data_IF_999045900295
#
_entry.id   IF_999045900295
#
_cell.length_a   1.000
_cell.length_b   1.000
_cell.length_c   1.000
_cell.angle_alpha   90.00
_cell.angle_beta   90.00
_cell.angle_gamma   90.00
#
_symmetry.space_group_name_H-M   'P 1'
#
loop_
_entity.id
_entity.type
_entity.pdbx_description
1 polymer ?
#
# COMPACT_ATOMS: atom_id res chain seq x y z
N UNK A 1 -9.19 15.45 -35.14
CA UNK A 1 -8.42 16.27 -34.18
C UNK A 1 -9.02 16.74 -32.92
N UNK A 2 -10.06 18.27 -33.15
CA UNK A 2 -10.68 18.73 -31.64
C UNK A 2 -11.67 17.45 -31.30
N UNK A 3 -12.11 16.48 -32.28
CA UNK A 3 -13.22 15.84 -31.24
C UNK A 3 -12.76 14.56 -30.44
N UNK A 4 -10.83 14.21 -31.19
CA UNK A 4 -10.93 13.65 -30.10
C UNK A 4 -9.98 14.23 -28.97
N UNK A 5 -9.46 15.05 -28.91
CA UNK A 5 -8.82 15.97 -27.79
C UNK A 5 -9.84 15.99 -27.02
N UNK A 6 -11.22 16.57 -27.30
CA UNK A 6 -12.64 16.83 -26.53
C UNK A 6 -12.73 15.67 -25.49
N UNK A 7 -12.68 14.12 -26.58
CA UNK A 7 -13.27 13.14 -25.83
C UNK A 7 -11.61 12.63 -24.78
N UNK A 8 -10.79 12.04 -25.17
CA UNK A 8 -9.66 12.36 -24.26
C UNK A 8 -9.74 12.85 -22.76
N UNK A 9 -9.84 14.76 -22.95
CA UNK A 9 -10.26 15.46 -21.68
C UNK A 9 -11.46 15.06 -21.10
N UNK A 10 -12.54 14.62 -21.42
CA UNK A 10 -13.48 13.77 -20.97
C UNK A 10 -13.56 12.57 -19.84
N UNK A 11 -12.43 11.54 -20.86
CA UNK A 11 -12.35 10.83 -20.65
C UNK A 11 -11.06 10.63 -19.36
N UNK A 12 -10.32 11.79 -19.34
CA UNK A 12 -8.88 11.91 -18.51
C UNK A 12 -10.16 12.72 -16.94
N UNK A 13 -10.76 13.22 -17.15
CA UNK A 13 -11.48 13.78 -16.38
C UNK A 13 -12.62 12.31 -15.40
N UNK A 14 -13.24 11.72 -15.94
CA UNK A 14 -13.71 10.61 -15.36
C UNK A 14 -13.10 9.53 -14.97
N UNK A 15 -11.86 9.12 -15.12
CA UNK A 15 -10.93 8.72 -14.62
C UNK A 15 -10.62 9.13 -13.30
N UNK A 16 -10.17 10.75 -13.49
CA UNK A 16 -9.62 11.22 -12.13
C UNK A 16 -11.03 11.49 -11.00
N UNK A 17 -12.43 11.69 -11.76
CA UNK A 17 -13.64 11.48 -10.60
C UNK A 17 -13.40 10.06 -10.11
N UNK A 18 -13.38 8.85 -10.73
CA UNK A 18 -13.04 7.64 -10.19
C UNK A 18 -11.85 7.32 -9.16
N UNK A 19 -11.05 7.71 -9.80
CA UNK A 19 -10.11 7.49 -8.87
C UNK A 19 -10.16 8.19 -7.25
N UNK A 20 -10.67 9.68 -7.75
CA UNK A 20 -10.66 10.21 -6.20
C UNK A 20 -12.06 9.56 -5.50
N UNK A 21 -13.05 9.48 -6.14
CA UNK A 21 -13.79 8.57 -5.25
C UNK A 21 -13.47 6.84 -4.27
N UNK A 22 -12.96 6.39 -5.47
CA UNK A 22 -12.22 5.40 -4.59
C UNK A 22 -11.06 5.56 -3.77
N UNK A 23 -10.37 6.29 -3.75
CA UNK A 23 -9.71 7.39 -2.28
C UNK A 23 -9.88 7.61 -1.22
N UNK A 24 -11.30 8.29 -1.57
CA UNK A 24 -12.62 8.35 -0.65
C UNK A 24 -13.07 6.84 0.23
N UNK A 25 -13.44 6.00 -0.65
CA UNK A 25 -13.81 4.71 -0.07
C UNK A 25 -12.56 4.33 0.88
N UNK A 26 -11.16 4.33 0.39
CA UNK A 26 -10.03 3.85 0.97
C UNK A 26 -9.76 4.69 2.29
N UNK A 27 -9.88 5.51 2.08
CA UNK A 27 -9.44 7.30 2.98
C UNK A 27 -10.48 6.60 4.52
N UNK A 28 -12.10 6.29 4.48
CA UNK A 28 -12.62 6.15 5.10
C UNK A 28 -12.35 4.64 5.80
N UNK A 29 -12.21 3.61 5.44
CA UNK A 29 -11.79 2.32 5.79
C UNK A 29 -13.19 1.54 5.70
N UNK A 30 -14.12 1.96 4.24
CA UNK A 30 -15.57 1.84 4.03
C UNK A 30 -15.81 1.30 2.92
N UNK A 31 -16.73 0.38 2.39
CA UNK A 31 -16.96 0.08 0.77
C UNK A 31 -15.72 -0.38 0.34
N UNK A 32 -14.69 -1.14 0.37
CA UNK A 32 -13.65 -1.24 -0.14
C UNK A 32 -13.70 -2.16 -1.48
N UNK A 33 -14.95 -3.17 -1.64
CA UNK A 33 -15.68 -3.55 -2.81
C UNK A 33 -15.73 -2.58 -3.80
N UNK A 34 -16.30 -1.42 -3.63
CA UNK A 34 -17.14 -0.28 -4.68
C UNK A 34 -15.42 0.56 -4.80
N UNK A 35 -14.30 0.89 -4.08
CA UNK A 35 -13.03 1.24 -4.58
C UNK A 35 -12.54 -0.15 -5.58
N UNK A 36 -12.07 -1.43 -5.22
CA UNK A 36 -11.72 -2.31 -6.17
C UNK A 36 -12.50 -1.88 -7.59
N UNK A 37 -13.85 -2.38 -7.70
CA UNK A 37 -14.70 -1.62 -8.85
C UNK A 37 -14.01 -1.20 -9.57
N UNK A 38 -14.51 0.39 -8.92
CA UNK A 38 -14.04 1.67 -9.59
C UNK A 38 -12.49 1.70 -10.41
N UNK A 39 -12.11 1.67 -9.31
CA UNK A 39 -9.90 1.14 -9.71
C UNK A 39 -9.73 0.16 -11.00
N UNK A 40 -10.62 -0.92 -10.75
CA UNK A 40 -10.58 -1.87 -12.05
C UNK A 40 -10.76 -1.34 -13.31
N UNK A 41 -12.25 -0.70 -13.06
CA UNK A 41 -12.64 0.00 -14.41
C UNK A 41 -11.84 1.05 -14.85
N UNK A 42 -11.11 1.61 -13.92
CA UNK A 42 -10.26 3.19 -14.17
C UNK A 42 -8.89 2.38 -15.40
N UNK A 43 -8.35 1.24 -14.57
CA UNK A 43 -7.50 0.23 -15.42
C UNK A 43 -7.96 -0.38 -16.31
N UNK A 44 -8.74 -0.73 -16.52
CA UNK A 44 -9.13 -1.17 -18.08
C UNK A 44 -9.61 0.10 -19.26
N UNK A 45 -9.62 1.00 -18.44
CA UNK A 45 -10.16 1.98 -19.64
C UNK A 45 -8.86 3.08 -19.86
N UNK A 46 -8.36 2.74 -19.06
CA UNK A 46 -6.58 3.76 -19.14
C UNK A 46 -5.61 2.61 -19.61
N UNK A 47 -5.94 1.12 -19.64
CA UNK A 47 -5.37 0.17 -20.46
C UNK A 47 -5.67 -0.04 -22.15
N UNK A 48 -6.43 0.10 -22.52
CA UNK A 48 -7.77 0.29 -23.39
C UNK A 48 -7.44 2.03 -24.16
N UNK A 49 -7.76 3.03 -23.82
CA UNK A 49 -7.57 4.07 -23.94
C UNK A 49 -6.43 4.77 -24.70
N UNK A 50 -5.12 4.39 -23.84
CA UNK A 50 -3.72 5.28 -23.88
C UNK A 50 -3.01 4.34 -24.24
N UNK A 51 -2.04 4.91 -24.86
CA UNK A 51 -0.46 3.97 -25.52
C UNK A 51 -0.11 3.73 -24.10
N UNK A 52 0.66 2.78 -24.68
CA UNK A 52 1.97 1.90 -24.00
C UNK A 52 2.49 2.58 -22.55
N UNK A 53 3.12 4.01 -23.96
CA UNK A 53 3.97 4.79 -23.03
C UNK A 53 3.21 5.54 -21.70
N UNK A 54 2.03 5.30 -21.98
CA UNK A 54 1.23 5.55 -20.53
C UNK A 54 1.32 4.52 -19.43
N UNK A 55 1.33 3.34 -19.54
CA UNK A 55 1.73 2.21 -18.92
C UNK A 55 2.86 2.46 -17.90
N UNK A 56 4.27 3.32 -18.40
CA UNK A 56 5.06 2.94 -17.36
C UNK A 56 4.89 5.23 -16.71
N UNK A 57 4.16 5.38 -16.70
CA UNK A 57 3.79 6.79 -16.01
C UNK A 57 3.79 6.59 -14.56
N UNK A 58 4.11 7.40 -14.02
CA UNK A 58 3.81 7.73 -12.53
C UNK A 58 1.81 7.41 -12.34
N UNK A 59 1.39 8.23 -12.74
CA UNK A 59 0.10 8.14 -12.75
C UNK A 59 -0.41 6.42 -12.83
N UNK A 60 -0.31 5.82 -13.41
CA UNK A 60 -0.83 4.53 -14.17
C UNK A 60 0.02 3.64 -12.87
N UNK A 61 1.05 3.92 -12.21
CA UNK A 61 1.37 3.50 -11.16
C UNK A 61 0.72 3.45 -9.88
N UNK A 62 0.36 4.91 -9.59
CA UNK A 62 -0.46 5.43 -8.72
C UNK A 62 -2.04 4.67 -8.59
N UNK A 63 -1.97 4.64 -9.95
CA UNK A 63 -3.44 3.81 -9.99
C UNK A 63 -3.79 2.31 -9.35
N UNK A 64 -2.11 1.54 -10.39
CA UNK A 64 -2.25 0.20 -9.91
C UNK A 64 -1.49 0.10 -8.07
N UNK A 65 -1.28 1.12 -7.10
CA UNK A 65 -1.11 1.29 -6.38
C UNK A 65 -2.26 1.02 -5.50
N UNK A 66 -2.95 2.07 -5.66
CA UNK A 66 -4.27 2.31 -5.08
C UNK A 66 -5.01 0.80 -5.18
N UNK A 67 -5.46 -0.07 -6.69
CA UNK A 67 -5.83 -0.75 -6.57
C UNK A 67 -5.16 -2.52 -6.01
N UNK A 68 -4.00 -2.28 -5.61
CA UNK A 68 -3.53 -2.98 -4.58
C UNK A 68 -3.95 -2.88 -3.74
N UNK A 69 -3.53 -1.53 -3.10
CA UNK A 69 -4.06 -1.62 -1.38
C UNK A 69 -5.81 -1.64 -0.91
N UNK A 70 -6.65 -1.15 -2.10
CA UNK A 70 -8.24 -1.70 -2.01
C UNK A 70 -7.85 -3.21 -1.54
N UNK A 71 -7.49 -4.18 -2.65
CA UNK A 71 -7.50 -5.79 -2.99
C UNK A 71 -7.38 -5.90 -1.44
N UNK A 72 -6.15 -5.91 -1.03
CA UNK A 72 -5.64 -6.10 0.46
C UNK A 72 -6.47 -6.11 1.09
N UNK A 73 -7.02 -4.67 1.35
CA UNK A 73 -7.91 -4.40 2.16
C UNK A 73 -9.35 -4.90 2.20
N UNK A 74 -10.26 -5.41 1.20
CA UNK A 74 -10.94 -6.23 1.01
C UNK A 74 -10.91 -7.74 1.49
N UNK A 75 -9.32 -8.10 1.13
CA UNK A 75 -8.93 -9.73 1.88
C UNK A 75 -8.84 -9.74 3.53
N UNK A 76 -8.33 -8.52 4.23
CA UNK A 76 -8.73 -8.72 5.53
C UNK A 76 -9.87 -8.86 5.81
N UNK A 77 -10.87 -7.70 5.06
CA UNK A 77 -12.16 -7.68 5.51
C UNK A 77 -12.63 -9.54 5.61
N UNK A 78 -12.77 -10.00 4.04
CA UNK A 78 -12.71 -11.25 3.90
C UNK A 78 -12.45 -12.53 5.04
N UNK A 79 -11.27 -12.47 5.01
CA UNK A 79 -10.73 -13.26 6.42
C UNK A 79 -11.05 -13.57 7.33
N UNK A 80 -11.52 -11.73 8.08
CA UNK A 80 -12.15 -11.46 9.56
C UNK A 80 -13.55 -11.80 9.40
N UNK A 81 -13.96 -11.99 8.17
CA UNK A 81 -15.71 -12.87 8.71
C UNK A 81 -15.63 -13.88 8.16
N UNK A 82 -14.70 -14.90 8.00
CA UNK A 82 -14.56 -16.36 7.99
C UNK A 82 -13.57 -16.37 9.49
N UNK A 83 -13.01 -16.01 9.65
CA UNK A 83 -12.28 -16.41 11.55
C UNK A 83 -12.88 -16.02 12.29
N UNK A 84 -13.79 -15.00 12.66
CA UNK A 84 -14.72 -14.92 13.42
C UNK A 84 -16.12 -15.34 13.37
N UNK A 85 -16.73 -16.37 12.77
CA UNK A 85 -17.84 -16.85 12.51
C UNK A 85 -17.86 -18.62 11.93
N UNK A 86 -16.75 -18.43 11.11
CA UNK A 86 -16.83 -20.43 11.44
C UNK A 86 -17.51 -20.29 10.28
N UNK A 87 -17.28 -21.83 9.29
CA UNK A 87 -18.01 -21.93 8.09
C UNK A 87 -19.51 -22.71 8.11
N UNK A 88 -19.29 -22.99 9.32
CA UNK A 88 -20.63 -23.56 9.78
C UNK A 88 -21.53 -22.19 10.02
N UNK A 89 -21.45 -21.28 10.66
CA UNK A 89 -22.15 -20.27 11.15
C UNK A 89 -22.63 -19.67 9.83
N UNK A 90 -21.64 -19.41 9.15
CA UNK A 90 -21.75 -18.72 7.37
C UNK A 90 -22.87 -19.30 6.58
N UNK A 91 -22.97 -20.50 6.73
CA UNK A 91 -23.50 -21.70 5.81
C UNK A 91 -25.28 -21.45 6.72
N UNK A 92 -25.36 -21.36 7.92
CA UNK A 92 -26.64 -21.14 8.77
C UNK A 92 -27.28 -20.17 8.82
N UNK A 93 -26.61 -18.67 8.27
CA UNK A 93 -27.20 -17.50 7.97
C UNK A 93 -27.36 -17.37 6.40
N UNK A 94 -27.09 -17.93 5.46
CA UNK A 94 -27.31 -18.22 4.17
C UNK A 94 -28.26 -19.07 3.90
N UNK A 95 -28.50 -20.20 4.72
CA UNK A 95 -29.71 -20.91 5.35
C UNK A 95 -30.69 -20.27 5.68
N UNK A 96 -30.62 -19.09 6.52
CA UNK A 96 -31.89 -18.69 6.91
C UNK A 96 -32.01 -17.37 6.01
N UNK A 97 -31.07 -17.13 5.38
CA UNK A 97 -31.75 -15.50 4.41
C UNK A 97 -32.83 -16.45 3.60
N UNK A 98 -31.84 -17.77 3.02
CA UNK A 98 -32.58 -18.26 1.46
C UNK A 98 -33.95 -19.10 2.07
N UNK A 99 -34.56 -19.08 3.47
CA UNK A 99 -35.57 -19.79 4.56
C UNK A 99 -36.69 -18.23 4.42
N UNK A 100 -35.79 -16.81 5.29
CA UNK A 100 -36.82 -15.87 5.21
C UNK A 100 -37.76 -15.01 4.05
N UNK A 101 -37.03 -15.31 2.74
CA UNK A 101 -38.39 -14.80 2.16
C UNK A 101 -39.26 -15.79 1.63
N UNK A 102 -39.83 -16.89 2.12
CA UNK A 102 -40.46 -17.32 2.19
C UNK A 102 -41.84 -17.83 2.88
N UNK A 103 -41.22 -17.23 4.43
CA UNK A 103 -42.28 -17.71 5.52
C UNK A 103 -42.68 -16.57 6.51
N UNK A 104 -43.49 -15.83 5.76
CA UNK A 104 -44.62 -14.72 6.88
C UNK A 104 -45.85 -15.60 7.15
N UNK A 105 -45.78 -16.27 7.95
CA UNK A 105 -47.18 -16.79 8.90
C UNK A 105 -46.91 -17.78 9.69
N UNK A 106 -47.49 -16.92 11.24
CA UNK A 106 -47.93 -18.14 12.27
C UNK A 106 -47.61 -19.35 12.68
N UNK A 107 -47.03 -19.37 13.95
CA UNK A 107 -47.89 -19.63 14.83
C UNK A 107 -46.82 -20.69 15.94
N UNK A 108 -46.25 -19.79 17.09
CA UNK A 108 -46.35 -20.58 18.79
C UNK A 108 -46.29 -21.80 18.86
N UNK A 109 -45.39 -22.38 19.46
CA UNK A 109 -45.38 -23.27 20.69
C UNK A 109 -45.30 -24.73 20.55
N UNK A 110 -43.79 -25.30 21.17
CA UNK A 110 -43.90 -26.23 22.22
C UNK A 110 -42.54 -26.96 22.57
N UNK A 111 -42.88 -26.78 23.24
CA UNK A 111 -41.41 -27.50 24.79
C UNK A 111 -40.78 -29.05 24.29
N UNK A 112 -39.71 -28.94 24.98
CA UNK A 112 -39.38 -30.94 25.74
C UNK A 112 -38.38 -30.81 25.00
N UNK A 113 -37.10 -30.88 25.74
CA UNK A 113 -36.54 -31.71 26.77
C UNK A 113 -35.75 -33.11 25.69
N UNK A 114 -34.56 -33.20 26.57
CA UNK A 114 -34.05 -34.65 25.79
C UNK A 114 -32.41 -34.41 26.32
N UNK A 115 -32.24 -34.81 27.13
CA UNK A 115 -30.92 -35.49 27.61
C UNK A 115 -30.45 -36.60 27.25
N UNK A 116 -28.70 -36.49 26.49
CA UNK A 116 -27.94 -37.69 26.11
C UNK A 116 -26.37 -37.26 26.12
N UNK A 117 -26.24 -38.11 26.83
CA UNK A 117 -24.61 -38.87 27.52
C UNK A 117 -23.78 -39.14 26.37
N UNK A 118 -22.21 -38.36 26.07
CA UNK A 118 -21.00 -38.83 26.55
C UNK A 118 -21.23 -40.09 25.45
N UNK A 119 -19.77 -39.76 24.50
CA UNK A 119 -18.62 -40.90 24.82
C UNK A 119 -16.95 -40.02 24.13
N UNK A 120 -16.31 -40.02 25.08
CA UNK A 120 -15.04 -39.54 24.52
C UNK A 120 -14.00 -41.50 24.01
N UNK A 121 -13.36 -40.93 23.46
CA UNK A 121 -12.23 -41.81 22.82
C UNK A 121 -11.69 -41.38 21.81
N UNK A 122 -10.32 -41.62 21.53
CA UNK A 122 -8.70 -41.31 22.30
C UNK A 122 -7.81 -41.48 21.28
N UNK A 123 -6.46 -40.97 21.41
CA UNK A 123 -5.01 -41.03 20.81
C UNK A 123 -5.34 -41.65 19.34
N UNK A 124 -4.28 -41.53 18.02
CA UNK A 124 -2.78 -41.68 18.33
C UNK A 124 -2.30 -40.89 16.90
N UNK A 125 -1.18 -39.62 16.79
CA UNK A 125 0.29 -40.29 16.65
C UNK A 125 0.74 -40.68 15.49
N UNK A 126 2.37 -40.12 15.01
CA UNK A 126 3.12 -40.48 14.02
C UNK A 126 2.81 -39.54 12.75
N UNK A 127 4.11 -38.60 12.48
CA UNK A 127 5.36 -38.95 12.83
C UNK A 127 6.04 -38.79 11.24
N UNK A 128 6.80 -38.31 10.60
CA UNK A 128 7.65 -38.10 9.46
C UNK A 128 7.43 -37.15 8.07
N UNK A 129 8.30 -35.96 8.74
CA UNK A 129 9.49 -35.72 7.32
C UNK A 129 10.05 -36.10 6.33
N UNK A 130 10.11 -35.12 5.63
CA UNK A 130 10.63 -35.42 4.67
C UNK A 130 11.76 -33.50 3.94
N UNK A 131 12.78 -33.37 4.13
CA UNK A 131 13.75 -32.47 3.71
C UNK A 131 14.16 -32.34 2.43
N UNK A 132 14.47 -31.32 1.58
CA UNK A 132 14.91 -31.12 0.65
C UNK A 132 15.44 -29.74 0.46
N UNK A 133 16.60 -29.69 0.61
CA UNK A 133 17.78 -28.85 0.35
C UNK A 133 17.28 -28.36 -1.18
N UNK A 134 17.47 -26.78 -1.19
CA UNK A 134 18.40 -25.74 -2.45
C UNK A 134 18.32 -25.63 -3.35
N UNK A 135 18.28 -25.01 -4.18
CA UNK A 135 18.87 -24.37 -5.45
C UNK A 135 18.88 -23.06 -5.42
N UNK A 136 20.03 -22.06 -5.21
CA UNK A 136 20.05 -21.05 -5.70
C UNK A 136 20.28 -20.68 -7.18
N UNK A 137 19.63 -19.65 -8.22
CA UNK A 137 19.51 -19.46 -9.82
C UNK A 137 18.95 -18.18 -10.45
N UNK A 138 19.33 -17.32 -10.25
CA UNK A 138 20.01 -16.18 -11.23
C UNK A 138 19.48 -16.30 -12.59
N UNK A 139 18.28 -15.07 -12.92
CA UNK A 139 17.96 -14.07 -14.10
C UNK A 139 18.03 -14.50 -15.48
N UNK A 140 16.80 -14.55 -16.16
CA UNK A 140 17.08 -13.92 -17.16
C UNK A 140 15.31 -13.38 -17.36
N UNK A 141 15.31 -12.20 -18.07
CA UNK A 141 14.76 -11.64 -19.15
C UNK A 141 13.24 -12.20 -20.13
N UNK A 142 12.06 -12.09 -19.78
CA UNK A 142 11.70 -12.98 -21.28
C UNK A 142 9.79 -12.24 -20.89
N UNK A 143 9.35 -11.72 -21.74
CA UNK A 143 8.47 -10.87 -22.50
C UNK A 143 7.21 -12.23 -22.75
N UNK A 144 6.18 -12.03 -22.35
CA UNK A 144 5.27 -12.79 -22.59
C UNK A 144 3.62 -12.84 -22.08
N UNK A 145 3.18 -11.64 -21.36
CA UNK A 145 1.83 -11.73 -20.66
C UNK A 145 0.95 -11.87 -21.99
N UNK A 146 0.52 -13.08 -22.20
CA UNK A 146 -0.61 -13.25 -23.03
C UNK A 146 -1.83 -13.12 -22.43
N UNK A 147 -2.80 -12.07 -22.13
CA UNK A 147 -4.34 -12.63 -22.30
C UNK A 147 -4.90 -13.90 -21.52
N UNK A 148 -5.14 -13.69 -19.98
CA UNK A 148 -6.19 -14.52 -19.35
C UNK A 148 -7.12 -13.22 -19.47
N UNK A 149 -8.02 -13.24 -20.66
CA UNK A 149 -9.65 -12.53 -20.48
C UNK A 149 -10.40 -13.46 -20.22
N UNK A 150 -11.53 -13.04 -19.41
CA UNK A 150 -12.70 -13.77 -18.75
C UNK A 150 -12.74 -14.81 -18.16
N UNK A 151 -12.56 -14.42 -16.59
CA UNK A 151 -13.15 -15.01 -15.32
C UNK A 151 -13.33 -13.85 -14.53
N UNK A 152 -14.05 -13.54 -13.46
CA UNK A 152 -14.64 -12.91 -12.74
C UNK A 152 -13.32 -12.79 -12.28
N UNK A 153 -12.29 -11.53 -11.70
CA UNK A 153 -11.37 -11.50 -11.15
C UNK A 153 -11.48 -11.75 -10.25
N UNK A 154 -10.98 -12.64 -9.23
CA UNK A 154 -10.88 -13.54 -8.28
C UNK A 154 -10.24 -12.18 -7.14
N UNK A 155 -11.20 -11.25 -6.57
CA UNK A 155 -9.95 -10.53 -5.30
C UNK A 155 -9.37 -11.69 -4.74
N UNK A 156 -8.06 -11.75 -4.82
CA UNK A 156 -7.07 -12.44 -4.50
C UNK A 156 -5.63 -11.90 -3.86
N UNK A 157 -5.13 -12.87 -3.18
CA UNK A 157 -3.44 -12.15 -2.83
C UNK A 157 -2.71 -12.24 -3.93
N UNK A 158 -2.60 -13.01 -4.79
CA UNK A 158 -1.95 -13.14 -5.70
C UNK A 158 -2.01 -11.52 -6.73
N UNK A 159 -3.08 -11.53 -7.02
CA UNK A 159 -3.49 -10.48 -7.82
C UNK A 159 -3.43 -9.18 -6.93
N UNK A 160 -3.56 -9.10 -5.61
CA UNK A 160 -2.97 -7.72 -5.06
C UNK A 160 -1.72 -8.07 -4.91
N UNK A 161 -0.25 -8.64 -5.25
CA UNK A 161 0.66 -9.09 -4.73
C UNK A 161 0.90 -8.24 -6.58
N UNK A 162 0.98 -8.81 -7.35
CA UNK A 162 1.04 -8.06 -8.91
C UNK A 162 0.62 -7.60 -9.26
N UNK A 163 0.30 -6.75 -8.58
CA UNK A 163 -0.28 -5.14 -8.90
C UNK A 163 0.34 -4.41 -8.44
N UNK A 164 0.89 -4.77 -6.67
CA UNK A 164 2.07 -4.25 -6.09
C UNK A 164 3.18 -3.97 -6.30
N UNK A 165 3.58 -5.18 -7.36
CA UNK A 165 4.84 -5.53 -7.84
C UNK A 165 5.40 -4.60 -9.42
N UNK A 166 3.94 -4.41 -10.19
CA UNK A 166 4.10 -3.66 -11.03
C UNK A 166 4.50 -2.06 -10.76
N UNK A 167 3.58 -1.67 -10.23
CA UNK A 167 3.74 -0.45 -9.25
C UNK A 167 4.73 -0.05 -9.06
N UNK A 168 5.62 -1.20 -7.89
CA UNK A 168 6.84 -0.95 -7.77
C UNK A 168 7.74 -1.05 -9.15
N UNK A 169 8.07 -1.36 -10.18
CA UNK A 169 8.61 -1.42 -10.89
C UNK A 169 8.61 -0.42 -11.74
N UNK A 170 7.55 0.56 -12.16
CA UNK A 170 7.17 1.57 -12.43
C UNK A 170 7.84 2.64 -11.91
N UNK A 171 7.48 2.38 -10.48
CA UNK A 171 8.34 3.74 -9.71
C UNK A 171 9.59 3.82 -9.92
N UNK A 172 10.36 2.32 -10.10
CA UNK A 172 11.85 2.36 -9.37
C UNK A 172 12.13 2.78 -11.05
N UNK A 173 11.78 2.78 -12.04
CA UNK A 173 11.83 2.84 -13.40
C UNK A 173 12.13 4.55 -13.52
N UNK A 174 11.37 5.44 -12.85
CA UNK A 174 10.96 7.08 -12.79
C UNK A 174 12.26 7.43 -12.01
N UNK A 175 13.51 6.87 -11.55
CA UNK A 175 13.99 7.15 -10.87
C UNK A 175 15.41 8.85 -11.10
N UNK A 176 14.69 9.48 -11.83
CA UNK A 176 15.07 11.32 -11.77
C UNK A 176 14.66 11.70 -10.05
N UNK A 177 13.87 11.28 -9.54
CA UNK A 177 13.84 11.33 -8.16
C UNK A 177 13.53 10.15 -7.40
N UNK A 178 13.67 9.86 -5.98
CA UNK A 178 13.17 8.30 -5.73
C UNK A 178 12.04 9.00 -5.45
N UNK A 179 10.99 8.59 -5.82
CA UNK A 179 9.49 9.75 -5.02
C UNK A 179 8.98 9.14 -3.75
N UNK A 180 8.61 9.74 -3.10
CA UNK A 180 7.59 9.37 -1.64
C UNK A 180 6.73 8.04 -2.41
N UNK A 181 6.11 7.91 -3.35
CA UNK A 181 5.25 6.60 -3.80
C UNK A 181 5.89 5.64 -3.85
N UNK A 182 7.18 5.39 -4.25
CA UNK A 182 8.05 4.09 -4.27
C UNK A 182 8.01 3.50 -2.75
N UNK A 183 8.21 4.67 -1.60
CA UNK A 183 8.43 3.94 -0.02
C UNK A 183 6.97 3.61 0.21
N UNK A 184 5.90 4.50 -0.61
CA UNK A 184 4.83 3.84 -0.44
C UNK A 184 3.70 2.18 -0.79
N UNK A 185 4.90 1.78 -2.11
CA UNK A 185 4.98 0.79 -2.63
C UNK A 185 5.08 -0.17 -1.66
N UNK A 186 6.61 0.19 -1.09
CA UNK A 186 7.70 -0.59 -0.63
C UNK A 186 6.83 -0.72 1.18
N UNK A 187 6.24 -0.12 1.63
CA UNK A 187 5.37 -0.61 3.07
C UNK A 187 4.02 -0.99 2.96
N UNK A 188 3.49 -1.34 1.26
CA UNK A 188 2.26 -2.02 1.12
C UNK A 188 2.64 -3.26 0.80
N UNK A 189 3.64 -3.60 0.16
CA UNK A 189 4.21 -4.90 0.02
C UNK A 189 4.63 -5.25 1.12
N UNK A 190 5.62 -4.84 1.90
CA UNK A 190 5.52 -5.09 3.82
C UNK A 190 4.26 -5.36 4.03
N UNK A 191 3.16 -4.56 4.32
CA UNK A 191 2.02 -5.34 4.55
C UNK A 191 1.79 -6.31 4.37
N UNK A 192 1.70 -6.68 2.65
CA UNK A 192 1.36 -7.86 2.18
C UNK A 192 1.81 -9.21 2.66
N UNK A 193 3.58 -9.17 2.84
CA UNK A 193 4.09 -9.97 3.82
C UNK A 193 3.88 -10.44 5.13
N UNK A 194 2.89 -9.11 5.88
CA UNK A 194 2.93 -9.84 7.29
C UNK A 194 1.46 -10.44 7.03
N UNK A 195 0.69 -10.21 6.07
CA UNK A 195 -0.70 -11.13 6.45
C UNK A 195 -0.49 -12.43 5.68
N UNK A 196 0.99 -12.52 4.92
CA UNK A 196 0.94 -14.15 4.64
C UNK A 196 2.42 -15.02 5.47
N UNK A 197 2.10 -13.95 6.96
CA UNK A 197 2.88 -14.18 7.64
C UNK A 197 4.71 -14.66 7.25
N UNK A 198 4.99 -14.07 6.36
CA UNK A 198 6.47 -13.49 5.66
C UNK A 198 6.80 -12.62 6.80
N UNK A 199 7.32 -12.46 7.58
CA UNK A 199 7.73 -11.49 8.32
C UNK A 199 9.29 -11.12 8.26
N UNK A 200 9.87 -11.84 7.65
CA UNK A 200 11.89 -11.87 7.20
C UNK A 200 11.34 -11.12 6.24
N UNK A 201 10.72 -11.36 4.94
CA UNK A 201 10.19 -10.43 3.63
C UNK A 201 9.92 -9.12 4.20
N UNK A 202 8.99 -9.06 5.23
CA UNK A 202 8.57 -7.65 5.73
C UNK A 202 9.32 -6.87 6.11
N UNK A 203 9.85 -7.30 7.41
CA UNK A 203 11.01 -6.39 7.47
C UNK A 203 12.09 -5.94 6.50
N UNK A 204 12.62 -6.75 5.45
CA UNK A 204 13.24 -6.39 4.48
C UNK A 204 12.43 -4.97 3.64
N UNK A 205 11.27 -4.86 3.35
CA UNK A 205 10.49 -4.27 2.60
C UNK A 205 10.23 -2.94 3.30
N UNK A 206 9.63 -3.03 4.42
CA UNK A 206 10.26 -1.69 5.61
C UNK A 206 11.77 -0.84 5.43
N UNK A 207 12.13 -1.74 6.01
CA UNK A 207 13.42 -1.23 5.47
C UNK A 207 13.69 -0.25 4.51
N UNK A 208 13.69 -1.23 3.24
CA UNK A 208 13.89 -0.31 1.80
C UNK A 208 13.03 0.79 2.11
N UNK A 209 11.45 0.95 2.20
CA UNK A 209 10.78 2.10 2.35
C UNK A 209 11.04 2.55 3.22
N UNK A 210 12.32 2.63 4.61
CA UNK A 210 12.50 3.82 5.36
C UNK A 210 13.76 4.43 4.60
N UNK A 211 14.70 3.55 4.04
CA UNK A 211 15.81 4.10 3.30
C UNK A 211 15.43 4.88 2.15
N UNK A 212 14.50 4.42 1.05
CA UNK A 212 13.62 5.58 0.13
C UNK A 212 13.31 6.75 1.09
N UNK A 213 12.74 6.70 1.92
CA UNK A 213 12.21 7.77 2.61
C UNK A 213 13.37 9.16 3.66
N UNK A 214 13.88 8.49 4.23
CA UNK A 214 15.27 9.11 4.40
C UNK A 214 16.33 9.77 3.60
N UNK A 215 16.40 8.93 1.74
CA UNK A 215 16.93 9.80 0.85
C UNK A 215 16.25 10.67 0.62
N UNK A 216 14.75 10.85 0.45
CA UNK A 216 14.12 11.48 -0.15
C UNK A 216 14.33 13.08 0.85
N UNK A 217 14.07 12.61 2.08
CA UNK A 217 14.50 13.83 3.20
C UNK A 217 15.33 14.33 3.29
N UNK A 218 16.75 13.87 2.92
CA UNK A 218 17.86 13.91 2.73
C UNK A 218 18.01 14.99 1.48
N UNK A 219 17.46 14.89 0.27
CA UNK A 219 17.80 15.83 -0.37
C UNK A 219 16.65 17.38 -0.46
N UNK A 220 15.36 16.89 0.58
CA UNK A 220 15.06 17.77 1.07
C UNK A 220 15.34 19.11 1.95
N UNK A 221 16.14 18.32 2.57
CA UNK A 221 17.26 18.84 4.50
C UNK A 221 18.45 19.23 3.29
N UNK A 222 18.46 19.81 2.05
CA UNK A 222 19.80 20.06 1.47
C UNK A 222 20.04 21.82 2.29
N UNK A 223 20.85 21.63 2.90
CA UNK A 223 21.52 23.13 4.01
C UNK A 223 20.83 24.40 3.37
N UNK A 224 19.65 24.99 3.24
CA UNK A 224 19.14 25.78 3.31
C UNK A 224 19.73 27.47 4.16
N UNK A 225 20.85 27.58 4.29
CA UNK A 225 21.51 29.05 4.00
C UNK A 225 21.20 29.07 6.12
N UNK A 226 21.12 28.25 6.69
CA UNK A 226 21.16 28.67 8.19
C UNK A 226 22.69 28.27 8.76
N UNK A 227 23.65 27.78 8.08
CA UNK A 227 25.37 27.57 8.26
C UNK A 227 25.41 28.65 7.65
N UNK A 228 25.51 28.73 6.03
CA UNK A 228 25.92 29.80 5.37
C UNK A 228 25.47 31.56 5.57
N UNK A 229 24.74 31.47 6.20
CA UNK A 229 24.41 33.03 6.87
C UNK A 229 24.83 33.15 8.07
N UNK A 230 25.50 32.74 9.28
CA UNK A 230 25.94 32.48 10.29
C UNK A 230 27.81 32.60 9.98
N UNK A 231 28.16 31.65 8.99
CA UNK A 231 29.47 32.16 8.34
C UNK A 231 29.48 33.25 7.66
N UNK A 232 28.62 34.33 6.86
CA UNK A 232 28.33 35.11 6.37
C UNK A 232 28.64 36.29 7.04
N UNK A 233 28.04 36.46 8.29
CA UNK A 233 28.43 37.29 9.34
C UNK A 233 29.52 37.36 10.27
N UNK A 234 30.15 36.25 10.33
CA UNK A 234 31.60 35.94 10.66
C UNK A 234 32.35 36.51 9.97
N UNK A 235 33.02 36.30 8.50
CA UNK A 235 33.37 36.88 7.54
C UNK A 235 33.44 38.64 7.60
N UNK A 236 32.22 39.06 8.15
CA UNK A 236 31.99 40.76 7.58
C UNK A 236 32.47 41.73 9.16
N UNK A 237 32.37 40.95 10.39
CA UNK A 237 33.31 41.44 11.31
C UNK A 237 34.87 41.45 11.64
N UNK A 238 35.36 41.01 10.75
CA UNK A 238 36.96 40.66 10.59
C UNK A 238 38.28 40.90 9.89
N UNK A 239 38.22 42.15 9.82
CA UNK A 239 38.99 42.70 8.90
C UNK A 239 39.00 44.20 8.79
N UNK A 240 39.23 45.34 10.39
CA UNK A 240 39.47 46.36 10.22
C UNK A 240 41.25 46.29 10.78
N UNK A 241 41.96 47.20 9.65
CA UNK A 241 43.32 46.88 10.60
C UNK A 241 43.64 48.08 11.29
N UNK A 242 44.39 47.76 12.40
CA UNK A 242 45.13 48.10 13.43
C UNK A 242 44.81 49.50 13.66
N UNK A 243 43.95 49.84 14.77
CA UNK A 243 43.93 50.98 15.70
C UNK A 243 44.51 50.78 17.37
N UNK A 244 46.06 51.15 17.51
CA UNK A 244 46.41 50.45 18.47
C UNK A 244 45.66 50.69 20.09
N UNK A 245 45.36 50.27 20.88
CA UNK A 245 44.87 50.77 22.18
C UNK A 245 45.77 52.04 22.77
N UNK A 246 45.09 53.90 23.12
CA UNK A 246 45.74 54.27 23.77
C UNK A 246 45.81 53.98 25.20
N UNK A 247 46.40 53.33 26.10
CA UNK A 247 46.87 53.07 27.31
C UNK A 247 46.48 55.18 27.74
N UNK A 248 45.59 55.12 28.75
CA UNK A 248 45.61 56.15 29.86
C UNK A 248 45.80 55.90 30.61
N UNK A 249 47.32 55.73 30.65
CA UNK A 249 47.81 55.90 32.50
C UNK A 249 47.22 56.84 33.72
N UNK A 250 46.93 55.93 34.66
CA UNK A 250 45.77 56.71 35.85
C UNK A 250 47.81 55.94 36.62
N UNK A 251 47.45 57.53 37.14
CA UNK A 251 48.50 57.46 38.28
C UNK A 251 47.71 58.21 39.51
N UNK A 252 47.92 57.21 40.19
CA UNK A 252 47.32 57.32 41.50
C UNK A 252 48.22 58.15 42.73
N UNK A 253 47.42 59.31 43.58
CA UNK A 253 47.77 60.19 43.98
C UNK A 253 48.45 59.54 45.32
N UNK A 254 49.50 59.59 46.24
CA UNK A 254 50.13 59.26 47.19
C UNK A 254 50.02 60.25 48.24
N UNK A 255 49.99 59.52 49.33
CA UNK A 255 49.18 60.30 50.70
C UNK A 255 50.28 61.40 50.64
#
# INVERSE_FOLDING_TARGET
MADYEEMRAKLGRKLVDQYEEAEGFLREGSETEKAVDLLESALKETSESFPESIKASASYAELLLSYGKALLQTLREQETEDALLGPEVLKSIEAKDAAEEANDKEAEASKADGEGEDKLEDEEAGEEEAESEEADGDGEEGEGAEDAQDGDAQVSFELAWEQLENARVIFDSLSERKDHRLADVLETLGDFSMENDNFELAAKDYQAAIDVRLKVCADLVQPVGWQARVLRRQAWCGCAPDRKPRIKSYRRPSS
#
